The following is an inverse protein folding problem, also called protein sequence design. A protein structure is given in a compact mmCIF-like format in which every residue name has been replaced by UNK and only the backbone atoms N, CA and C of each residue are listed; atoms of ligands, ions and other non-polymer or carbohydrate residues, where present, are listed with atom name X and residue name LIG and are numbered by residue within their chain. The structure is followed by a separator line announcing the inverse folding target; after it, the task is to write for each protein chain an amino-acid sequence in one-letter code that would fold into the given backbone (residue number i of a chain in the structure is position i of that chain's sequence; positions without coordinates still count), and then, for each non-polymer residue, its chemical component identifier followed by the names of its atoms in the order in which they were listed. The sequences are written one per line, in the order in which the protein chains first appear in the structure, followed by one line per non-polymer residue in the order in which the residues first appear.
data_IF_888400343728
#
_entry.id   IF_888400343728
#
_cell.length_a   1.000
_cell.length_b   1.000
_cell.length_c   1.000
_cell.angle_alpha   90.00
_cell.angle_beta   90.00
_cell.angle_gamma   90.00
#
_symmetry.space_group_name_H-M   'P 1'
#
loop_
_entity.id
_entity.type
_entity.pdbx_description
1 polymer ?
#
# COMPACT_ATOMS: atom_id res chain seq x y z
N UNK A 1 4.57 22.36 33.47
CA UNK A 1 4.26 22.67 31.58
C UNK A 1 5.75 22.83 31.15
N UNK A 2 6.58 21.82 30.97
CA UNK A 2 7.88 21.90 30.41
C UNK A 2 8.05 20.48 29.70
N UNK A 3 7.28 20.88 28.44
CA UNK A 3 7.96 19.87 27.58
C UNK A 3 7.15 20.62 26.01
N UNK A 4 8.00 21.57 26.02
CA UNK A 4 7.74 21.93 24.20
C UNK A 4 9.62 22.83 23.90
N UNK A 5 10.54 21.73 23.44
CA UNK A 5 11.54 22.43 22.83
C UNK A 5 13.21 21.52 22.70
N UNK A 6 12.91 19.90 22.30
CA UNK A 6 14.07 19.25 22.19
C UNK A 6 14.16 19.14 20.35
N UNK A 7 15.79 19.84 20.11
CA UNK A 7 16.29 19.38 18.99
C UNK A 7 15.91 17.78 18.21
N UNK A 8 15.33 16.99 19.26
CA UNK A 8 15.09 15.77 18.76
C UNK A 8 13.44 15.77 18.42
N UNK A 9 12.60 16.61 18.29
CA UNK A 9 11.41 16.27 17.67
C UNK A 9 11.69 16.76 16.45
N UNK A 10 12.40 17.91 16.18
CA UNK A 10 12.98 17.98 14.63
C UNK A 10 14.14 17.04 13.88
N UNK A 11 14.33 16.72 14.83
CA UNK A 11 15.12 14.83 14.36
C UNK A 11 14.42 14.26 13.52
N UNK A 12 13.11 13.97 14.66
CA UNK A 12 12.15 13.19 14.04
C UNK A 12 11.21 13.37 12.93
N UNK A 13 11.32 15.25 12.73
CA UNK A 13 10.61 15.38 11.60
C UNK A 13 11.30 15.84 10.05
N UNK A 14 12.76 15.94 10.33
CA UNK A 14 14.01 15.79 9.54
C UNK A 14 14.28 14.46 8.78
N UNK A 15 14.07 13.19 9.55
CA UNK A 15 13.63 11.85 9.02
C UNK A 15 13.08 11.79 7.93
N UNK A 16 12.69 13.31 7.12
CA UNK A 16 12.01 13.21 5.80
C UNK A 16 12.13 11.86 5.05
N UNK A 17 10.79 10.94 4.52
CA UNK A 17 11.50 10.00 3.57
C UNK A 17 12.61 10.27 2.78
N UNK A 18 13.35 9.28 2.82
CA UNK A 18 14.73 9.76 1.74
C UNK A 18 13.67 10.02 0.61
N UNK A 19 14.67 10.56 -0.70
CA UNK A 19 13.97 11.36 -1.59
C UNK A 19 13.34 10.13 -2.76
N UNK A 20 14.24 8.80 -2.55
CA UNK A 20 13.21 8.02 -3.06
C UNK A 20 12.06 7.10 -2.58
N UNK A 21 12.05 7.06 -1.39
CA UNK A 21 10.65 6.57 -0.76
C UNK A 21 9.18 6.77 -0.95
N UNK A 22 9.16 7.98 -1.37
CA UNK A 22 8.00 8.92 -2.16
C UNK A 22 7.56 8.63 -3.03
N UNK A 23 8.41 7.88 -3.91
CA UNK A 23 8.08 7.79 -5.60
C UNK A 23 7.58 5.84 -5.19
N UNK A 24 7.85 5.32 -4.69
CA UNK A 24 8.14 4.16 -4.52
C UNK A 24 6.31 3.89 -3.18
N UNK A 25 6.03 4.62 -2.60
CA UNK A 25 4.82 4.69 -1.88
C UNK A 25 3.83 5.25 -2.91
N UNK A 26 3.87 6.07 -3.47
CA UNK A 26 3.04 6.95 -4.65
C UNK A 26 2.61 5.79 -5.77
N UNK A 27 3.99 4.98 -6.69
CA UNK A 27 3.43 3.73 -7.13
C UNK A 27 2.82 2.98 -6.24
N UNK A 28 2.80 2.49 -5.45
CA UNK A 28 1.88 1.50 -4.76
C UNK A 28 0.38 2.14 -4.61
N UNK A 29 0.35 3.53 -4.22
CA UNK A 29 -0.89 3.83 -4.16
C UNK A 29 -1.66 4.13 -5.53
N UNK A 30 -1.28 4.29 -6.61
CA UNK A 30 -1.23 4.15 -8.07
C UNK A 30 -1.84 2.61 -8.48
N UNK A 31 -0.90 1.55 -8.23
CA UNK A 31 -1.11 0.62 -8.67
C UNK A 31 -3.21 0.37 -7.90
N UNK A 32 -2.96 0.90 -6.27
CA UNK A 32 -4.08 0.23 -5.86
C UNK A 32 -5.14 1.10 -6.65
N UNK A 33 -5.56 2.31 -7.17
CA UNK A 33 -5.94 3.04 -7.42
C UNK A 33 -6.71 2.39 -8.58
N UNK A 34 -5.41 2.78 -9.84
CA UNK A 34 -6.00 1.70 -11.36
C UNK A 34 -6.58 0.37 -11.07
N UNK A 35 -6.64 -0.57 -10.18
CA UNK A 35 -7.11 -1.74 -9.77
C UNK A 35 -8.34 -1.65 -9.21
N UNK A 36 -8.40 -0.46 -8.13
CA UNK A 36 -9.78 -0.71 -7.33
C UNK A 36 -10.87 0.09 -8.48
N UNK A 37 -10.38 0.79 -9.39
CA UNK A 37 -11.36 1.44 -10.73
C UNK A 37 -11.39 0.19 -11.40
N UNK A 38 -10.54 -0.44 -11.87
CA UNK A 38 -10.88 -1.71 -12.79
C UNK A 38 -11.88 -2.78 -12.17
N UNK A 39 -11.22 -3.00 -10.59
CA UNK A 39 -12.38 -4.23 -10.64
C UNK A 39 -14.14 -3.30 -9.95
N UNK A 40 -13.88 -2.28 -9.55
CA UNK A 40 -15.14 -1.72 -10.04
C UNK A 40 -15.97 -1.98 -11.33
N UNK A 41 -15.35 -1.83 -12.36
CA UNK A 41 -16.15 -1.78 -13.25
C UNK A 41 -16.42 -3.37 -13.88
N UNK A 42 -15.62 -3.86 -13.48
CA UNK A 42 -15.63 -5.63 -13.73
C UNK A 42 -16.59 -6.58 -12.80
N UNK A 43 -16.12 -5.94 -11.25
CA UNK A 43 -17.11 -7.00 -10.42
C UNK A 43 -17.63 -6.44 -9.55
N UNK A 44 -18.55 -4.70 -10.23
CA UNK A 44 -19.22 -4.14 -9.17
C UNK A 44 -20.49 -4.61 -9.22
N UNK A 45 -20.77 -5.30 -9.94
CA UNK A 45 -22.24 -6.00 -10.34
C UNK A 45 -22.15 -7.37 -9.47
N UNK A 46 -21.35 -7.77 -8.85
CA UNK A 46 -21.59 -9.30 -8.33
C UNK A 46 -22.72 -8.94 -6.92
N UNK A 47 -23.42 -9.87 -6.72
CA UNK A 47 -24.30 -9.84 -5.40
C UNK A 47 -23.89 -10.20 -4.37
N UNK A 48 -24.42 -9.19 -3.36
CA UNK A 48 -23.78 -9.67 -2.04
C UNK A 48 -24.79 -10.61 -1.38
N UNK A 49 -23.73 -11.22 -0.40
CA UNK A 49 -24.65 -12.19 0.25
C UNK A 49 -26.09 -13.29 -0.18
N UNK A 50 -25.25 -13.74 -1.32
CA UNK A 50 -26.52 -14.66 -1.97
C UNK A 50 -25.93 -15.80 -1.34
N UNK A 51 -27.28 -16.52 -0.83
CA UNK A 51 -26.73 -17.80 -0.42
C UNK A 51 -27.51 -18.12 -1.35
N UNK A 52 -26.67 -19.01 -2.55
CA UNK A 52 -26.31 -19.98 -3.19
C UNK A 52 -26.76 -21.17 -3.06
N UNK A 53 -27.87 -21.86 -2.92
CA UNK A 53 -28.63 -23.54 -2.20
C UNK A 53 -27.36 -24.16 -2.63
N UNK A 54 -26.21 -23.89 -3.65
CA UNK A 54 -25.37 -24.86 -4.32
C UNK A 54 -23.48 -24.78 -3.78
N UNK A 55 -23.57 -23.57 -3.05
CA UNK A 55 -22.02 -23.24 -2.68
C UNK A 55 -22.45 -23.07 -1.42
N UNK A 56 -20.75 -23.68 -0.84
CA UNK A 56 -20.45 -24.07 -0.02
C UNK A 56 -20.12 -22.51 1.12
N UNK A 57 -20.95 -22.53 1.78
CA UNK A 57 -21.14 -21.06 2.71
C UNK A 57 -19.99 -20.73 3.12
N UNK A 58 -18.74 -21.46 3.24
CA UNK A 58 -17.53 -21.19 3.94
C UNK A 58 -16.51 -20.24 2.72
N UNK A 59 -17.04 -20.06 1.46
CA UNK A 59 -16.02 -19.99 0.25
C UNK A 59 -16.35 -18.54 -0.07
N UNK A 60 -17.70 -18.33 -0.19
CA UNK A 60 -18.05 -17.21 -0.57
C UNK A 60 -17.90 -15.70 0.36
N UNK A 61 -16.34 -14.60 -0.04
CA UNK A 61 -16.52 -13.97 0.23
C UNK A 61 -16.85 -12.42 0.31
N UNK A 62 -17.74 -11.85 -0.51
CA UNK A 62 -18.18 -10.65 -1.01
C UNK A 62 -19.56 -10.56 -0.40
N UNK A 63 -18.68 -9.97 0.84
CA UNK A 63 -19.99 -9.36 1.80
C UNK A 63 -20.33 -7.78 1.74
N UNK A 64 -21.49 -7.23 2.63
CA UNK A 64 -21.84 -5.50 2.33
C UNK A 64 -20.59 -5.14 3.24
N UNK A 65 -19.46 -5.19 3.45
CA UNK A 65 -18.18 -4.64 3.59
C UNK A 65 -17.10 -5.37 2.80
N UNK A 66 -17.07 -6.24 2.16
CA UNK A 66 -16.33 -6.82 1.42
C UNK A 66 -17.14 -6.88 -0.06
N UNK A 67 -16.58 -5.65 -1.36
CA UNK A 67 -17.11 -5.56 -2.11
C UNK A 67 -16.41 -4.61 -2.91
N UNK A 68 -16.86 -4.73 -4.35
CA UNK A 68 -16.41 -3.79 -5.30
C UNK A 68 -17.57 -2.33 -5.80
N UNK A 69 -18.47 -2.54 -5.04
CA UNK A 69 -19.47 -1.53 -5.34
C UNK A 69 -19.33 -0.19 -5.22
N UNK A 70 -18.54 0.45 -4.15
CA UNK A 70 -17.70 1.99 -4.24
C UNK A 70 -16.12 1.77 -4.08
N UNK A 71 -15.65 2.75 -4.24
CA UNK A 71 -14.25 2.94 -4.50
C UNK A 71 -13.93 2.26 -2.91
N UNK A 72 -14.03 2.98 -2.25
CA UNK A 72 -13.42 2.76 -0.77
C UNK A 72 -13.50 1.11 -0.59
N UNK A 73 -14.70 0.97 -0.50
CA UNK A 73 -14.77 -1.01 -0.38
C UNK A 73 -13.97 -1.40 -1.31
N UNK A 74 -13.97 -1.61 -2.72
CA UNK A 74 -12.38 -2.04 -3.76
C UNK A 74 -11.39 -1.64 -2.82
N UNK A 75 -10.87 -0.39 -2.55
CA UNK A 75 -9.88 -0.27 -1.97
C UNK A 75 -9.12 -0.86 -1.13
N UNK A 76 -10.36 -1.14 0.24
CA UNK A 76 -9.88 -1.99 1.28
C UNK A 76 -10.20 -3.49 1.11
N UNK A 77 -11.46 -4.17 0.12
CA UNK A 77 -10.92 -5.22 -0.72
C UNK A 77 -9.61 -5.62 -1.29
N UNK A 78 -8.89 -4.55 -1.76
CA UNK A 78 -7.43 -5.12 -2.18
C UNK A 78 -6.52 -4.75 -1.12
N UNK A 79 -6.67 -3.88 -0.33
CA UNK A 79 -5.69 -3.85 0.45
C UNK A 79 -5.74 -4.89 1.51
N UNK A 80 -6.81 -5.72 1.94
CA UNK A 80 -7.08 -7.15 2.43
C UNK A 80 -6.35 -7.81 1.78
N UNK A 81 -6.42 -8.26 0.35
CA UNK A 81 -5.93 -8.96 -0.49
C UNK A 81 -3.72 -8.45 -0.73
N UNK A 82 -3.53 -7.48 -0.65
CA UNK A 82 -2.55 -7.39 -0.60
C UNK A 82 -1.91 -7.66 0.82
N UNK A 83 -2.40 -8.02 1.97
CA UNK A 83 -1.68 -8.57 2.82
C UNK A 83 -1.62 -9.92 3.00
N UNK A 84 -2.31 -10.85 2.21
CA UNK A 84 -2.95 -11.77 1.89
C UNK A 84 -3.47 -12.83 2.65
N UNK A 85 -4.73 -11.94 3.02
CA UNK A 85 -5.69 -12.40 3.85
C UNK A 85 -6.64 -12.28 2.92
N UNK A 86 -6.63 -14.59 2.66
CA UNK A 86 -8.46 -15.16 1.85
C UNK A 86 -8.25 -14.58 0.68
N UNK A 87 -7.40 -14.00 -0.05
CA UNK A 87 -7.48 -13.33 -1.84
C UNK A 87 -7.80 -14.51 -2.55
N UNK A 88 -7.58 -15.07 -2.59
CA UNK A 88 -7.97 -16.65 -3.26
C UNK A 88 -9.34 -17.12 -3.16
N UNK A 89 -10.36 -16.88 -2.12
CA UNK A 89 -11.52 -17.09 -1.72
C UNK A 89 -12.37 -16.08 -2.35
N UNK A 90 -11.42 -14.94 -2.74
CA UNK A 90 -12.37 -13.58 -2.98
C UNK A 90 -12.12 -13.69 -4.31
N UNK A 91 -11.11 -13.96 -4.90
CA UNK A 91 -11.05 -14.35 -6.53
C UNK A 91 -11.86 -14.98 -6.57
N UNK A 92 -12.12 -16.18 -5.88
CA UNK A 92 -13.14 -17.50 -6.45
C UNK A 92 -14.56 -17.17 -6.56
N UNK A 93 -14.67 -16.20 -5.35
CA UNK A 93 -16.18 -15.30 -5.58
C UNK A 93 -16.44 -13.77 -6.29
N UNK A 94 -15.07 -14.06 -7.32
CA UNK A 94 -15.35 -13.51 -8.33
C UNK A 94 -15.33 -13.89 -9.99
N UNK A 95 -15.16 -15.37 -10.11
CA UNK A 95 -15.67 -16.23 -10.98
C UNK A 95 -16.93 -15.99 -11.85
N UNK A 96 -17.13 -16.36 -12.94
CA UNK A 96 -18.15 -16.29 -13.77
C UNK A 96 -19.23 -17.47 -13.37
N UNK A 97 -20.41 -17.43 -12.97
CA UNK A 97 -21.42 -17.94 -12.39
C UNK A 97 -22.09 -17.72 -11.25
N UNK A 98 -21.77 -16.50 -10.62
CA UNK A 98 -22.36 -15.85 -9.30
C UNK A 98 -23.50 -15.24 -9.69
N UNK A 99 -24.35 -15.17 -9.49
CA UNK A 99 -25.36 -14.22 -9.11
C UNK A 99 -24.85 -12.93 -8.97
N UNK A 100 -26.22 -12.20 -9.82
CA UNK A 100 -26.01 -10.54 -10.35
C UNK A 100 -26.86 -9.70 -8.74
N UNK A 101 -26.03 -8.85 -8.65
CA UNK A 101 -26.96 -7.58 -7.74
C UNK A 101 -28.27 -7.58 -8.58
N UNK A 102 -29.66 -7.53 -7.51
CA UNK A 102 -30.83 -7.28 -7.83
C UNK A 102 -31.03 -5.98 -8.44
N UNK A 103 -30.16 -5.10 -8.39
CA UNK A 103 -30.63 -3.39 -8.37
C UNK A 103 -29.14 -3.23 -9.81
N UNK A 104 -28.54 -4.37 -9.93
CA UNK A 104 -27.85 -4.19 -11.21
C UNK A 104 -28.39 -3.60 -12.79
N UNK A 105 -30.01 -3.76 -12.61
CA UNK A 105 -30.39 -4.02 -14.24
C UNK A 105 -29.84 -5.27 -14.94
N UNK A 106 -29.58 -5.47 -14.39
CA UNK A 106 -28.73 -6.80 -15.01
C UNK A 106 -30.05 -7.83 -15.48
N UNK A 107 -30.09 -8.40 -16.98
CA UNK A 107 -30.91 -9.46 -17.54
C UNK A 107 -30.25 -10.59 -17.23
N UNK A 108 -29.25 -11.05 -16.60
CA UNK A 108 -28.72 -12.07 -16.92
C UNK A 108 -28.63 -12.84 -15.68
N UNK A 109 -28.45 -14.07 -15.11
CA UNK A 109 -28.75 -14.34 -13.73
C UNK A 109 -27.69 -14.55 -13.31
N UNK A 110 -26.22 -14.69 -14.25
CA UNK A 110 -24.97 -14.99 -13.71
C UNK A 110 -24.23 -13.87 -13.84
N UNK A 111 -22.74 -13.31 -13.02
CA UNK A 111 -21.96 -12.37 -13.38
C UNK A 111 -20.79 -12.96 -12.48
N UNK A 112 -19.64 -11.86 -12.48
CA UNK A 112 -18.62 -12.52 -12.60
C UNK A 112 -17.81 -13.10 -14.09
N UNK A 113 -16.57 -12.96 -13.86
CA UNK A 113 -15.60 -13.12 -15.06
C UNK A 113 -14.45 -14.36 -14.92
N UNK A 114 -14.26 -15.02 -15.74
CA UNK A 114 -12.80 -15.74 -15.65
C UNK A 114 -11.62 -15.17 -15.66
N UNK A 115 -11.60 -13.55 -15.92
CA UNK A 115 -10.77 -12.86 -16.19
C UNK A 115 -9.61 -12.17 -14.65
N UNK A 116 -11.08 -12.75 -13.60
CA UNK A 116 -10.66 -13.11 -12.09
C UNK A 116 -9.37 -13.50 -11.60
N UNK A 117 -9.02 -14.78 -12.47
CA UNK A 117 -7.67 -15.42 -12.10
C UNK A 117 -6.60 -14.00 -12.52
N UNK A 118 -6.72 -13.65 -13.86
CA UNK A 118 -5.68 -12.73 -13.97
C UNK A 118 -5.42 -11.43 -13.32
N UNK A 119 -6.58 -10.89 -13.36
CA UNK A 119 -6.55 -9.70 -12.11
C UNK A 119 -6.28 -10.12 -10.73
N UNK A 120 -6.37 -10.90 -10.19
CA UNK A 120 -5.88 -10.95 -8.96
C UNK A 120 -4.85 -11.64 -8.70
N UNK A 121 -4.10 -12.68 -9.68
CA UNK A 121 -2.76 -12.88 -9.70
C UNK A 121 -1.63 -11.70 -9.93
N UNK A 122 -2.16 -11.11 -10.97
CA UNK A 122 -1.40 -9.95 -11.79
C UNK A 122 -1.34 -8.93 -10.18
N UNK A 123 -2.64 -8.60 -9.56
CA UNK A 123 -2.06 -7.95 -8.72
C UNK A 123 -1.72 -7.94 -7.56
N UNK A 124 -1.41 -9.13 -7.01
CA UNK A 124 -0.37 -10.06 -5.54
C UNK A 124 0.94 -9.89 -6.28
N UNK A 125 1.15 -10.33 -7.57
CA UNK A 125 2.33 -10.23 -7.99
C UNK A 125 3.40 -9.40 -7.70
N UNK A 126 2.75 -8.29 -8.51
CA UNK A 126 3.03 -6.75 -8.71
C UNK A 126 3.10 -6.19 -7.62
N UNK A 127 2.05 -6.31 -6.37
CA UNK A 127 1.68 -5.69 -5.22
C UNK A 127 3.37 -6.42 -4.36
N UNK A 128 3.64 -7.68 -4.05
CA UNK A 128 4.54 -8.48 -3.55
C UNK A 128 6.25 -7.67 -4.26
N UNK A 129 5.72 -7.48 -5.42
CA UNK A 129 6.89 -6.79 -5.87
C UNK A 129 7.39 -5.55 -5.27
N UNK A 130 6.57 -4.86 -5.40
CA UNK A 130 6.32 -3.44 -4.94
C UNK A 130 7.18 -3.43 -3.86
N UNK A 131 6.13 -4.00 -3.02
CA UNK A 131 6.28 -4.25 -1.28
C UNK A 131 8.07 -4.90 -1.04
N UNK A 132 8.38 -5.49 -1.71
CA UNK A 132 9.98 -6.19 -1.57
C UNK A 132 10.44 -4.84 -1.93
N UNK A 133 10.40 -4.32 -3.17
CA UNK A 133 11.03 -3.02 -3.73
C UNK A 133 10.99 -1.91 -2.38
N UNK A 134 10.08 -1.80 -1.99
CA UNK A 134 9.94 -0.97 -0.40
C UNK A 134 11.05 -1.46 0.86
N UNK A 135 10.48 -2.51 1.11
CA UNK A 135 11.93 -3.23 1.93
C UNK A 135 12.88 -2.92 1.49
N UNK A 136 13.33 -3.55 0.54
CA UNK A 136 14.97 -3.27 0.06
C UNK A 136 15.29 -1.77 0.33
N UNK A 137 14.44 -0.72 -0.39
CA UNK A 137 14.82 0.61 0.14
C UNK A 137 14.70 1.20 1.59
N UNK A 138 14.08 0.42 2.33
CA UNK A 138 14.10 1.03 3.87
C UNK A 138 15.35 0.19 4.07
N UNK A 139 15.68 -1.05 3.84
CA UNK A 139 17.03 -1.65 4.59
C UNK A 139 18.25 -0.59 4.17
N UNK A 140 17.85 -0.47 2.75
CA UNK A 140 19.60 0.50 2.15
C UNK A 140 19.60 1.83 3.06
N UNK A 141 18.34 1.91 3.07
CA UNK A 141 18.39 3.55 4.15
C UNK A 141 19.10 3.79 5.57
N UNK A 142 18.31 2.09 6.27
CA UNK A 142 19.29 1.99 7.33
C UNK A 142 20.76 1.63 7.25
N UNK A 143 21.05 1.11 6.51
CA UNK A 143 22.66 0.40 6.25
C UNK A 143 23.40 1.41 5.95
N UNK A 144 23.15 2.59 5.13
CA UNK A 144 23.74 4.04 4.87
C UNK A 144 23.69 4.66 6.06
N UNK A 145 22.75 4.75 7.11
CA UNK A 145 22.27 5.39 8.82
C UNK A 145 23.82 4.06 9.02
N UNK A 146 24.08 2.95 9.64
CA UNK A 146 25.01 2.50 10.25
C UNK A 146 26.04 2.45 9.91
N UNK A 147 26.91 2.83 8.30
CA UNK A 147 27.95 3.21 8.13
C UNK A 147 28.66 4.02 8.21
N UNK A 148 27.26 5.43 8.11
CA UNK A 148 27.84 6.87 8.23
C UNK A 148 28.15 7.13 9.93
N UNK A 149 27.73 6.55 10.86
CA UNK A 149 28.16 6.53 12.45
C UNK A 149 29.39 5.85 12.88
N UNK A 150 29.83 4.92 11.54
CA UNK A 150 31.36 4.26 11.68
C UNK A 150 32.80 5.09 11.36
N UNK A 151 31.83 6.16 10.45
CA UNK A 151 33.33 6.88 9.51
C UNK A 151 33.93 7.69 10.67
N UNK A 152 35.30 7.46 10.59
CA UNK A 152 36.24 7.95 11.78
C UNK A 152 36.37 9.52 11.28
N UNK A 153 35.50 10.36 10.52
CA UNK A 153 35.56 11.57 10.49
C UNK A 153 34.14 12.06 9.99
N UNK A 154 32.98 12.46 11.33
CA UNK A 154 31.67 12.16 11.06
C UNK A 154 31.48 13.90 11.17
N UNK A 155 30.11 14.44 10.63
CA UNK A 155 29.82 15.40 10.56
C UNK A 155 30.02 16.32 12.15
N UNK A 156 29.82 15.62 13.35
CA UNK A 156 30.52 16.28 14.40
C UNK A 156 32.09 16.95 14.55
N UNK A 157 32.38 16.31 14.01
CA UNK A 157 34.06 16.96 13.72
C UNK A 157 34.29 17.94 12.95
N UNK A 158 33.08 18.44 11.74
CA UNK A 158 33.01 19.47 10.54
C UNK A 158 32.44 21.09 11.63
N UNK A 159 31.75 20.03 12.09
CA UNK A 159 30.68 21.24 13.12
C UNK A 159 31.50 22.34 14.08
N UNK A 160 32.81 20.92 14.59
CA UNK A 160 33.56 21.88 15.69
C UNK A 160 34.34 22.27 14.55
N UNK A 161 35.26 21.86 13.57
CA UNK A 161 35.74 22.81 13.00
C UNK A 161 35.45 24.10 12.63
N UNK A 162 34.28 23.90 12.08
CA UNK A 162 33.42 25.01 11.18
C UNK A 162 33.25 26.35 12.10
N UNK A 163 32.69 25.82 13.80
CA UNK A 163 32.49 26.92 15.31
C UNK A 163 34.36 27.20 15.29
N UNK A 164 34.90 26.47 15.42
CA UNK A 164 36.73 27.45 15.77
C UNK A 164 36.68 28.00 14.84
N UNK A 165 36.85 27.86 13.11
CA UNK A 165 36.79 28.43 12.62
C UNK A 165 36.00 29.94 12.68
N UNK A 166 35.22 30.22 12.50
CA UNK A 166 34.11 31.42 12.60
C UNK A 166 34.56 32.31 13.92
N UNK A 167 35.35 31.63 14.94
CA UNK A 167 35.96 32.23 16.08
C UNK A 167 37.31 33.37 15.31
N UNK A 168 37.97 33.26 14.48
CA UNK A 168 39.18 33.25 13.98
C UNK A 168 38.83 34.51 12.46
N UNK A 169 37.65 33.77 11.59
CA UNK A 169 37.12 34.79 10.60
C UNK A 169 35.60 35.21 10.39
N UNK A 170 35.56 35.89 11.62
CA UNK A 170 34.09 36.56 12.03
C UNK A 170 33.54 37.26 10.20
N UNK A 171 34.19 37.52 9.42
CA UNK A 171 33.55 37.94 8.10
C UNK A 171 33.04 36.77 7.11
N UNK A 172 33.19 35.14 7.39
CA UNK A 172 32.97 34.67 6.57
C UNK A 172 31.40 34.09 6.99
N UNK A 173 30.61 35.05 7.08
CA UNK A 173 28.92 34.09 6.70
C UNK A 173 28.49 34.41 5.81
#
# INVERSE_FOLDING_TARGET
MVWVRGPLALSFIAFFPHQALPYVCLLIAMLFFIYAIIGMQVFGNIGIDVEDEDSDEDEFQITEHNNFRTFFQALMLLFRSATGEAWHNIMLSCLSGKPCDKNSGILTPECGNEFAYFYFVSFIFLCSFLMLNLFVAVIMDNFEYLTRDSSILGPHHLDEYVRVWAEYDPAAW
#
